data_IF_501370105583
#
_entry.id   IF_501370105583
#
_cell.length_a   1.000
_cell.length_b   1.000
_cell.length_c   1.000
_cell.angle_alpha   90.00
_cell.angle_beta   90.00
_cell.angle_gamma   90.00
#
_symmetry.space_group_name_H-M   'P 1'
#
loop_
_entity.id
_entity.type
_entity.pdbx_description
1 polymer ?
#
# COMPACT_ATOMS: atom_id res chain seq x y z
N UNK A 1 54.14 60.05 29.82
CA UNK A 1 55.40 58.65 29.03
C UNK A 1 54.50 57.44 28.73
N UNK A 2 55.21 57.46 27.99
CA UNK A 2 54.70 56.51 26.98
C UNK A 2 53.10 55.28 26.64
N UNK A 3 53.13 54.50 25.86
CA UNK A 3 53.06 54.68 24.38
C UNK A 3 52.23 53.83 23.87
N UNK A 4 51.76 54.05 22.39
CA UNK A 4 50.66 53.10 21.36
C UNK A 4 51.15 51.45 21.62
N UNK A 5 49.93 51.91 20.89
CA UNK A 5 49.19 50.21 20.24
C UNK A 5 47.66 50.26 20.10
N UNK A 6 47.34 50.66 18.27
CA UNK A 6 46.41 49.90 17.83
C UNK A 6 46.13 48.18 18.03
N UNK A 7 44.46 47.86 18.03
CA UNK A 7 44.25 47.19 17.14
C UNK A 7 42.15 47.16 17.11
N UNK A 8 42.24 47.67 15.88
CA UNK A 8 41.06 47.28 15.30
C UNK A 8 40.25 45.76 15.13
N UNK A 9 39.35 45.22 16.17
CA UNK A 9 38.69 43.89 15.67
C UNK A 9 37.22 44.30 14.99
N UNK A 10 37.34 44.20 13.84
CA UNK A 10 36.12 43.83 13.26
C UNK A 10 35.65 42.31 14.09
N UNK A 11 34.24 42.67 14.53
CA UNK A 11 33.11 41.46 14.38
C UNK A 11 32.43 41.60 13.28
N UNK A 12 32.44 40.38 12.58
CA UNK A 12 31.81 40.09 11.35
C UNK A 12 30.95 39.35 11.54
N UNK A 13 29.55 39.19 11.95
CA UNK A 13 28.18 38.51 12.01
C UNK A 13 28.37 37.51 11.22
N UNK A 14 28.59 36.32 11.35
CA UNK A 14 28.42 34.91 10.62
C UNK A 14 27.36 34.64 11.22
N UNK A 15 26.03 35.22 10.44
CA UNK A 15 24.70 34.46 10.60
C UNK A 15 24.61 33.50 9.33
N UNK A 16 24.83 32.32 9.17
CA UNK A 16 24.62 31.17 8.30
C UNK A 16 24.52 30.12 8.97
N UNK A 17 23.53 29.08 8.85
CA UNK A 17 22.67 28.85 7.83
C UNK A 17 21.50 28.22 8.59
N UNK A 18 19.88 28.54 8.38
CA UNK A 18 18.57 27.98 8.58
C UNK A 18 18.29 27.77 7.47
N UNK A 19 17.92 27.75 6.13
CA UNK A 19 17.74 28.15 5.09
C UNK A 19 17.15 26.69 4.21
N UNK A 20 17.35 25.54 4.59
CA UNK A 20 17.37 24.08 4.02
C UNK A 20 15.78 23.38 4.31
N UNK A 21 15.33 23.84 5.49
CA UNK A 21 14.01 23.44 5.72
C UNK A 21 12.94 24.18 4.93
N UNK A 22 13.23 25.38 5.22
CA UNK A 22 12.45 25.82 4.90
C UNK A 22 11.89 26.11 2.87
N UNK A 23 12.62 25.68 2.41
CA UNK A 23 12.46 26.31 0.91
C UNK A 23 11.52 25.07 -0.02
N UNK A 24 11.83 23.40 1.19
CA UNK A 24 11.01 22.51 0.02
C UNK A 24 9.73 22.31 0.58
N UNK A 25 9.17 23.20 1.86
CA UNK A 25 8.14 23.22 2.62
C UNK A 25 7.47 24.22 1.55
N UNK A 26 8.16 25.83 1.84
CA UNK A 26 7.67 26.75 0.97
C UNK A 26 6.94 26.18 -0.23
N UNK A 27 7.67 25.65 -1.75
CA UNK A 27 7.56 24.97 -2.63
C UNK A 27 5.81 23.91 -2.45
N UNK A 28 6.03 23.70 -1.65
CA UNK A 28 4.95 22.12 -1.23
C UNK A 28 3.71 23.20 -1.22
N UNK A 29 3.85 24.67 0.01
CA UNK A 29 2.56 25.07 -0.58
C UNK A 29 2.45 26.12 -1.15
N UNK A 30 2.97 26.53 -1.87
CA UNK A 30 2.77 26.99 -3.05
C UNK A 30 2.00 26.24 -4.48
N UNK A 31 2.50 25.11 -4.68
CA UNK A 31 1.38 23.92 -5.92
C UNK A 31 -0.06 23.74 -5.01
N UNK A 32 0.09 23.71 -3.90
CA UNK A 32 -1.41 23.62 -3.15
C UNK A 32 -2.18 25.30 -3.12
N UNK A 33 -1.47 26.68 -3.47
CA UNK A 33 -2.54 27.15 -3.90
C UNK A 33 -2.66 27.77 -5.46
N UNK A 34 -2.10 27.17 -5.92
CA UNK A 34 -2.10 27.31 -7.86
C UNK A 34 -3.42 26.30 -8.37
N UNK A 35 -3.69 27.17 -9.07
CA UNK A 35 -5.09 26.31 -10.05
C UNK A 35 -4.33 25.44 -11.14
N UNK A 36 -4.90 24.44 -11.26
CA UNK A 36 -4.73 23.44 -11.75
C UNK A 36 -3.78 23.15 -12.75
N UNK A 37 -4.40 24.31 -14.37
CA UNK A 37 -3.76 24.85 -15.37
C UNK A 37 -2.23 25.37 -15.14
N UNK A 38 -2.10 26.07 -13.89
CA UNK A 38 -0.36 26.85 -13.49
C UNK A 38 -0.01 25.35 -13.65
N UNK A 39 -0.24 24.43 -12.56
CA UNK A 39 0.55 23.03 -12.33
C UNK A 39 0.64 22.72 -13.19
N UNK A 40 0.08 22.55 -14.69
CA UNK A 40 0.29 21.97 -15.72
C UNK A 40 1.09 22.27 -16.80
N UNK A 41 1.42 23.52 -16.63
CA UNK A 41 1.98 24.52 -17.41
C UNK A 41 3.42 24.37 -16.94
N UNK A 42 3.64 24.20 -15.70
CA UNK A 42 4.56 24.22 -14.82
C UNK A 42 5.27 22.57 -15.16
N UNK A 43 4.79 21.38 -15.19
CA UNK A 43 5.05 19.92 -15.58
C UNK A 43 5.58 19.52 -16.67
N UNK A 44 5.19 20.62 -17.61
CA UNK A 44 5.90 20.43 -18.81
C UNK A 44 7.28 20.38 -19.25
N UNK A 45 7.66 19.30 -19.66
CA UNK A 45 8.86 18.47 -20.16
C UNK A 45 9.60 17.81 -19.01
N UNK A 46 8.99 17.84 -17.63
CA UNK A 46 9.21 17.25 -16.20
C UNK A 46 9.06 15.69 -17.19
N UNK A 47 10.06 14.93 -15.59
CA UNK A 47 10.17 13.23 -15.83
C UNK A 47 9.36 12.99 -14.45
N UNK A 48 9.19 12.09 -14.37
CA UNK A 48 8.62 11.16 -13.28
C UNK A 48 8.54 9.95 -12.91
N UNK A 49 9.48 9.66 -11.74
CA UNK A 49 10.07 8.56 -11.52
C UNK A 49 8.95 7.56 -10.51
N UNK A 50 8.04 6.61 -11.52
CA UNK A 50 6.89 6.03 -10.53
C UNK A 50 7.64 4.97 -10.34
N UNK A 51 7.52 4.29 -8.46
CA UNK A 51 7.97 3.39 -8.48
C UNK A 51 6.69 2.44 -8.19
N UNK A 52 7.05 1.06 -8.75
CA UNK A 52 5.58 0.34 -8.78
C UNK A 52 6.07 -1.15 -8.54
N UNK A 53 4.75 -1.95 -7.83
CA UNK A 53 5.66 -3.74 -8.16
C UNK A 53 5.21 -3.98 -8.97
N UNK A 54 6.44 -4.87 -9.61
CA UNK A 54 7.29 -5.10 -10.62
C UNK A 54 6.44 -6.86 -11.32
N UNK A 55 5.46 -7.45 -10.18
CA UNK A 55 4.87 -8.60 -10.12
C UNK A 55 3.96 -8.89 -11.37
N UNK A 56 3.34 -7.65 -11.24
CA UNK A 56 2.15 -7.42 -11.89
C UNK A 56 1.95 -7.21 -13.37
N UNK A 57 2.33 -8.73 -14.71
CA UNK A 57 2.88 -8.21 -16.21
C UNK A 57 1.34 -7.59 -16.69
N UNK A 58 0.15 -7.76 -16.46
CA UNK A 58 -0.94 -6.71 -16.96
C UNK A 58 -0.51 -5.39 -16.66
N UNK A 59 -0.78 -4.87 -15.46
CA UNK A 59 -0.96 -3.75 -15.17
C UNK A 59 0.78 -2.81 -15.52
N UNK A 60 2.03 -3.42 -15.36
CA UNK A 60 3.15 -2.96 -15.78
C UNK A 60 3.23 -2.89 -17.31
N UNK A 61 2.29 -3.66 -18.34
CA UNK A 61 2.02 -3.32 -19.43
C UNK A 61 1.50 -2.40 -19.79
N UNK A 62 0.18 -2.08 -19.19
CA UNK A 62 -0.67 -1.04 -19.34
C UNK A 62 -0.09 0.45 -18.94
N UNK A 63 0.89 0.67 -17.75
CA UNK A 63 1.75 1.84 -17.43
C UNK A 63 2.52 1.92 -18.59
N UNK A 64 2.82 0.91 -19.32
CA UNK A 64 4.54 1.29 -20.22
C UNK A 64 3.76 1.52 -21.77
N UNK A 65 2.87 0.82 -22.18
CA UNK A 65 2.23 0.95 -23.48
C UNK A 65 1.57 1.72 -23.56
N UNK A 66 0.74 2.22 -22.41
CA UNK A 66 -0.71 2.95 -22.74
C UNK A 66 -0.64 4.31 -21.86
N UNK A 67 -0.32 4.48 -20.30
CA UNK A 67 -0.19 5.66 -19.48
C UNK A 67 1.02 6.56 -20.01
N UNK A 68 2.11 5.69 -20.48
CA UNK A 68 3.18 6.78 -20.62
C UNK A 68 3.29 7.36 -21.67
N UNK A 69 2.49 6.94 -22.71
CA UNK A 69 2.58 7.63 -24.41
C UNK A 69 1.92 8.78 -24.20
N UNK A 70 0.53 8.37 -23.46
CA UNK A 70 -0.57 9.38 -22.90
C UNK A 70 -0.30 11.02 -22.63
N UNK A 71 0.62 10.19 -21.48
CA UNK A 71 1.61 11.24 -20.58
C UNK A 71 2.26 12.19 -21.40
N UNK A 72 3.03 11.60 -22.18
CA UNK A 72 4.01 11.94 -23.08
C UNK A 72 3.40 13.41 -24.22
N UNK A 73 2.29 12.61 -24.95
CA UNK A 73 1.50 13.57 -25.60
C UNK A 73 0.89 14.28 -25.41
N UNK A 74 0.06 14.44 -24.23
CA UNK A 74 -0.87 15.53 -23.97
C UNK A 74 -0.45 16.40 -22.86
N UNK A 75 0.57 16.13 -22.13
CA UNK A 75 1.52 16.89 -21.49
C UNK A 75 2.38 16.96 -21.21
N UNK A 76 3.41 16.55 -21.88
CA UNK A 76 4.58 16.09 -22.67
C UNK A 76 5.56 16.44 -20.95
N UNK A 77 4.88 15.17 -20.11
CA UNK A 77 5.42 14.44 -19.09
C UNK A 77 5.78 13.16 -19.82
N UNK A 78 7.43 13.26 -19.15
CA UNK A 78 8.25 11.95 -19.48
C UNK A 78 7.80 10.79 -18.29
N UNK A 79 6.77 9.79 -17.79
CA UNK A 79 6.72 8.60 -17.30
C UNK A 79 7.61 7.76 -17.35
N UNK A 80 8.72 7.34 -16.36
CA UNK A 80 9.31 6.24 -16.03
C UNK A 80 9.08 5.79 -14.90
N UNK A 81 9.01 4.05 -15.38
CA UNK A 81 8.50 3.31 -14.11
C UNK A 81 9.91 2.24 -13.54
N UNK A 82 9.77 2.42 -12.67
CA UNK A 82 10.69 1.47 -11.86
C UNK A 82 10.00 0.53 -11.05
N UNK A 83 10.49 -0.74 -11.64
CA UNK A 83 10.05 -2.10 -11.06
C UNK A 83 10.33 -2.09 -9.69
N UNK A 84 9.99 -2.27 -8.50
CA UNK A 84 10.27 -3.06 -7.66
C UNK A 84 9.87 -4.42 -7.12
N UNK A 85 10.60 -5.06 -6.19
CA UNK A 85 9.65 -6.41 -5.73
C UNK A 85 9.38 -5.98 -4.21
N UNK A 86 9.46 -5.74 -3.77
CA UNK A 86 8.84 -4.75 -2.26
C UNK A 86 8.69 -3.81 -2.09
N UNK A 87 7.87 -3.04 -1.52
CA UNK A 87 7.66 -1.88 -1.11
C UNK A 87 8.76 -1.49 -0.08
N UNK A 88 9.13 -2.16 0.66
CA UNK A 88 10.31 -2.24 2.11
C UNK A 88 11.51 -1.19 1.19
N UNK A 89 11.93 -2.14 0.44
CA UNK A 89 13.11 -1.14 -0.08
C UNK A 89 13.10 0.25 -0.54
N UNK A 90 12.19 0.33 -1.28
CA UNK A 90 11.74 1.93 -1.26
C UNK A 90 11.67 2.57 0.42
N UNK A 91 10.92 2.16 1.12
CA UNK A 91 10.54 2.92 2.32
C UNK A 91 11.87 2.70 3.16
N UNK A 92 12.67 1.58 3.00
CA UNK A 92 14.43 1.38 3.67
C UNK A 92 14.96 2.98 3.05
N UNK A 93 15.14 3.15 1.74
CA UNK A 93 15.85 4.13 1.03
C UNK A 93 15.00 5.57 1.44
N UNK A 94 14.11 5.67 1.25
CA UNK A 94 13.57 6.90 1.69
C UNK A 94 13.69 7.65 3.28
N UNK A 95 13.83 6.24 4.09
CA UNK A 95 14.88 6.74 5.38
C UNK A 95 15.71 7.06 5.50
N UNK A 96 16.48 6.61 4.63
CA UNK A 96 18.08 6.91 4.37
C UNK A 96 18.44 8.08 3.99
N UNK A 97 17.85 8.16 2.83
CA UNK A 97 17.57 9.86 1.94
C UNK A 97 17.44 10.71 3.00
N UNK A 98 16.33 10.45 3.93
CA UNK A 98 16.02 11.38 5.08
C UNK A 98 16.88 11.78 6.52
N UNK A 99 17.49 10.74 6.99
CA UNK A 99 18.52 11.04 7.79
C UNK A 99 19.65 11.27 7.48
N UNK A 100 19.99 11.66 5.91
CA UNK A 100 21.00 12.47 5.54
C UNK A 100 20.32 13.96 4.82
N UNK A 101 19.06 14.39 5.06
CA UNK A 101 18.59 15.75 4.65
C UNK A 101 18.66 15.86 3.46
N UNK A 102 18.94 14.71 2.98
CA UNK A 102 18.80 14.77 0.81
C UNK A 102 17.14 15.27 0.53
N UNK A 103 17.26 16.43 0.04
CA UNK A 103 15.85 16.75 -0.54
C UNK A 103 15.19 16.33 -2.08
N UNK A 104 16.47 15.91 -3.03
CA UNK A 104 16.26 15.50 -4.59
C UNK A 104 16.37 14.00 -4.52
N UNK A 105 15.05 13.49 -3.84
CA UNK A 105 15.46 12.07 -3.76
C UNK A 105 15.08 11.45 -5.15
N UNK A 106 15.02 9.82 -5.45
CA UNK A 106 15.15 9.43 -6.85
C UNK A 106 13.20 8.74 -7.34
N UNK A 107 12.49 8.97 -6.56
CA UNK A 107 11.18 8.43 -6.41
C UNK A 107 10.33 9.51 -6.17
N UNK A 108 9.84 10.00 -7.17
CA UNK A 108 8.51 10.96 -7.06
C UNK A 108 7.17 10.54 -6.75
N UNK A 109 6.96 9.26 -7.50
CA UNK A 109 5.58 8.49 -6.98
C UNK A 109 5.67 7.14 -6.74
N UNK A 110 4.93 6.53 -5.44
CA UNK A 110 5.53 5.19 -5.60
C UNK A 110 3.84 4.22 -4.93
N UNK A 111 4.00 3.00 -5.71
CA UNK A 111 2.64 2.11 -5.08
C UNK A 111 2.62 1.83 -4.25
N UNK A 112 2.18 1.99 -2.68
CA UNK A 112 1.99 1.02 -1.33
C UNK A 112 0.42 1.07 -1.32
N UNK A 113 0.51 0.29 0.18
CA UNK A 113 -0.28 -0.21 0.94
C UNK A 113 -0.37 -0.53 2.25
N UNK A 114 -1.54 -0.14 3.15
CA UNK A 114 -1.88 -1.15 4.21
C UNK A 114 -0.31 -0.69 4.95
N UNK A 115 0.40 -1.63 5.53
CA UNK A 115 1.34 -1.55 6.16
C UNK A 115 2.92 -0.61 5.80
N UNK A 116 2.78 -0.18 4.63
CA UNK A 116 3.88 0.38 4.07
C UNK A 116 3.50 1.82 4.02
N UNK A 117 1.88 1.82 3.69
CA UNK A 117 1.76 3.42 3.66
C UNK A 117 1.67 4.13 5.30
N UNK A 118 1.20 2.96 6.20
CA UNK A 118 1.17 3.25 7.65
C UNK A 118 2.72 3.79 7.78
N UNK A 119 3.62 2.96 7.71
CA UNK A 119 4.80 3.47 7.88
C UNK A 119 5.43 4.44 7.32
N UNK A 120 5.03 4.72 5.65
CA UNK A 120 5.73 5.87 5.14
C UNK A 120 5.10 7.31 5.77
N UNK A 121 3.14 6.97 6.42
CA UNK A 121 3.23 8.16 7.15
C UNK A 121 3.80 8.67 8.52
N UNK A 122 3.95 7.59 9.31
CA UNK A 122 4.50 8.01 10.40
C UNK A 122 5.87 8.13 10.82
N UNK A 123 6.28 8.05 9.83
CA UNK A 123 8.04 8.28 9.67
C UNK A 123 8.27 9.30 8.33
N UNK A 124 6.77 10.20 8.02
CA UNK A 124 6.77 11.55 7.24
C UNK A 124 7.64 11.85 6.01
N UNK A 125 7.38 10.41 5.28
CA UNK A 125 8.03 10.06 4.15
C UNK A 125 7.34 10.56 2.84
N UNK A 126 5.71 10.73 3.54
CA UNK A 126 4.98 11.55 2.27
C UNK A 126 4.60 12.95 1.82
N UNK A 127 4.26 13.27 1.14
CA UNK A 127 4.45 14.56 0.51
C UNK A 127 3.57 15.55 1.28
N UNK A 128 2.33 14.79 1.95
CA UNK A 128 1.37 15.67 2.75
C UNK A 128 0.21 14.93 2.40
N UNK A 129 -0.96 16.51 2.23
CA UNK A 129 -2.25 15.89 1.92
C UNK A 129 -2.19 16.74 0.32
N UNK A 130 -2.59 16.19 -0.40
CA UNK A 130 -2.14 16.13 -1.72
C UNK A 130 -3.83 15.92 -2.47
N UNK A 131 -4.64 15.27 -2.07
CA UNK A 131 -5.62 14.13 -2.75
C UNK A 131 -6.77 15.13 -3.32
N UNK A 132 -7.15 16.50 -2.35
CA UNK A 132 -8.42 16.88 -3.31
C UNK A 132 -7.89 18.08 -4.13
N UNK A 133 -6.50 18.11 -4.36
CA UNK A 133 -5.67 18.99 -5.36
C UNK A 133 -5.79 18.74 -6.96
N UNK A 134 -6.34 16.95 -6.62
CA UNK A 134 -6.45 16.63 -8.18
C UNK A 134 -7.57 16.77 -9.04
N UNK A 135 -8.13 17.29 -10.15
CA UNK A 135 -9.20 17.73 -10.88
C UNK A 135 -10.27 16.15 -10.64
N UNK A 136 -9.49 15.24 -11.05
CA UNK A 136 -10.07 13.62 -11.27
C UNK A 136 -10.40 13.54 -9.90
N UNK A 137 -9.96 13.11 -8.85
CA UNK A 137 -9.96 12.59 -7.04
C UNK A 137 -11.37 13.78 -7.30
N UNK A 138 -11.52 14.90 -6.94
CA UNK A 138 -12.97 15.43 -6.90
C UNK A 138 -13.94 14.75 -7.72
N UNK A 139 -13.93 14.63 -8.93
CA UNK A 139 -14.73 14.29 -9.75
C UNK A 139 -15.29 12.96 -9.63
N UNK A 140 -14.40 12.07 -9.55
CA UNK A 140 -14.88 10.92 -9.69
C UNK A 140 -14.39 9.80 -8.51
N UNK A 141 -13.66 10.36 -7.80
CA UNK A 141 -13.61 9.60 -6.56
C UNK A 141 -14.69 9.37 -5.23
N UNK A 142 -15.72 8.69 -4.89
CA UNK A 142 -16.72 8.78 -3.16
C UNK A 142 -15.59 8.75 -2.11
N UNK A 143 -15.47 10.41 -1.59
CA UNK A 143 -14.52 10.61 -0.98
C UNK A 143 -15.41 9.41 0.49
N UNK A 144 -16.33 9.51 0.65
CA UNK A 144 -16.45 9.30 2.05
C UNK A 144 -16.86 7.78 1.89
N UNK A 145 -17.01 6.53 0.89
CA UNK A 145 -16.35 5.10 0.79
C UNK A 145 -15.23 5.09 2.21
N UNK A 146 -15.62 4.10 2.64
CA UNK A 146 -14.40 3.44 3.64
C UNK A 146 -13.22 2.73 3.68
N UNK A 147 -12.98 2.56 2.21
CA UNK A 147 -12.02 2.08 1.83
C UNK A 147 -11.20 3.03 0.95
N UNK A 148 -11.84 4.18 0.72
CA UNK A 148 -10.63 5.41 0.94
C UNK A 148 -10.31 6.42 1.52
N UNK A 149 -11.30 6.22 2.84
CA UNK A 149 -11.02 7.25 4.05
C UNK A 149 -9.54 6.25 5.12
N UNK A 150 -10.03 4.86 4.36
CA UNK A 150 -9.12 4.19 5.41
C UNK A 150 -8.31 3.27 4.18
N UNK A 151 -6.22 3.29 4.63
CA UNK A 151 -6.06 2.04 3.77
C UNK A 151 -5.13 1.14 5.18
N UNK A 152 -6.15 0.04 4.96
CA UNK A 152 -5.79 -1.06 6.35
C UNK A 152 -6.26 -0.21 7.40
N UNK A 153 -7.02 0.46 7.31
CA UNK A 153 -7.25 0.78 8.89
C UNK A 153 -6.71 2.36 9.42
N UNK A 154 -5.56 2.40 8.91
CA UNK A 154 -4.53 3.66 8.79
C UNK A 154 -5.76 4.87 8.32
N UNK A 155 -5.67 5.74 8.54
CA UNK A 155 -6.42 7.10 7.84
C UNK A 155 -5.77 7.39 6.72
N UNK A 156 -6.34 7.86 5.49
CA UNK A 156 -5.25 7.97 4.15
C UNK A 156 -5.12 9.84 4.45
N UNK A 157 -6.49 10.51 4.85
CA UNK A 157 -6.09 12.16 5.44
C UNK A 157 -5.11 13.05 3.97
N UNK A 158 -5.45 12.61 2.71
CA UNK A 158 -5.42 12.82 1.39
C UNK A 158 -4.05 12.71 1.29
N UNK A 159 -2.83 11.72 2.13
CA UNK A 159 -1.91 11.98 1.77
C UNK A 159 -1.36 10.30 0.69
N UNK A 160 -2.49 9.40 0.05
CA UNK A 160 -2.45 8.81 -1.02
C UNK A 160 -3.31 9.01 -2.12
N UNK A 161 -3.78 8.39 -2.91
CA UNK A 161 -4.76 8.56 -4.34
C UNK A 161 -5.22 7.15 -4.38
N UNK A 162 -6.47 6.51 -4.48
CA UNK A 162 -6.34 5.41 -4.97
C UNK A 162 -6.21 4.95 -6.42
N UNK A 163 -5.40 4.04 -6.54
CA UNK A 163 -4.95 3.62 -8.01
C UNK A 163 -5.77 2.45 -9.05
N UNK A 164 -6.78 2.19 -7.48
CA UNK A 164 -7.67 0.63 -7.93
C UNK A 164 -7.53 -0.32 -6.64
N UNK A 165 -8.79 -1.16 -6.86
CA UNK A 165 -9.26 -1.58 -5.63
C UNK A 165 -9.41 -3.02 -5.92
N UNK A 166 -8.91 -4.08 -4.96
CA UNK A 166 -8.62 -5.34 -4.66
C UNK A 166 -9.87 -5.68 -4.07
N UNK A 167 -10.32 -7.06 -4.64
CA UNK A 167 -11.17 -7.48 -3.89
C UNK A 167 -11.05 -9.20 -3.33
N UNK A 168 -11.00 -9.87 -2.19
CA UNK A 168 -10.85 -11.20 -1.86
C UNK A 168 -11.75 -11.84 -2.88
N UNK A 169 -11.68 -12.88 -3.37
CA UNK A 169 -13.01 -13.41 -4.17
C UNK A 169 -12.52 -15.27 -3.70
N UNK A 170 -13.26 -16.43 -3.46
CA UNK A 170 -13.37 -17.49 -4.06
C UNK A 170 -13.90 -18.05 -5.05
N UNK A 171 -12.53 -18.81 -6.36
CA UNK A 171 -13.21 -18.90 -7.47
C UNK A 171 -12.58 -20.37 -7.38
N UNK A 172 -13.76 -21.27 -7.78
CA UNK A 172 -14.15 -22.31 -7.80
C UNK A 172 -14.57 -23.33 -9.08
N UNK A 173 -14.48 -24.84 -9.26
CA UNK A 173 -14.53 -25.62 -10.18
C UNK A 173 -15.81 -25.88 -10.04
N UNK A 174 -17.08 -25.50 -11.30
CA UNK A 174 -18.08 -25.34 -11.07
C UNK A 174 -19.01 -27.01 -11.57
N UNK A 175 -17.90 -27.83 -12.04
CA UNK A 175 -18.14 -29.37 -12.18
C UNK A 175 -18.18 -29.99 -10.83
N UNK A 176 -17.34 -29.07 -9.75
CA UNK A 176 -17.02 -30.29 -9.06
C UNK A 176 -18.47 -29.75 -7.39
N UNK A 177 -18.09 -27.98 -7.64
CA UNK A 177 -18.95 -27.36 -6.76
C UNK A 177 -20.42 -26.84 -7.48
N UNK A 178 -21.26 -27.83 -7.24
CA UNK A 178 -22.54 -26.83 -7.67
C UNK A 178 -23.33 -25.77 -6.79
N UNK A 179 -22.91 -25.92 -5.89
CA UNK A 179 -23.59 -24.87 -4.49
C UNK A 179 -22.70 -24.21 -3.88
N UNK A 180 -21.38 -23.32 -4.11
CA UNK A 180 -20.71 -22.63 -3.50
C UNK A 180 -20.87 -22.23 -2.13
N UNK A 181 -19.72 -22.59 -1.37
CA UNK A 181 -20.08 -21.54 -0.06
C UNK A 181 -20.50 -20.22 0.48
N UNK A 182 -21.25 -19.90 0.42
CA UNK A 182 -21.29 -18.37 0.91
C UNK A 182 -21.11 -17.39 1.76
N UNK A 183 -20.18 -18.35 2.91
CA UNK A 183 -19.82 -17.48 4.25
C UNK A 183 -19.08 -18.84 4.59
N UNK A 184 -18.38 -17.98 5.41
CA UNK A 184 -17.18 -19.02 6.19
C UNK A 184 -17.98 -20.32 6.83
N UNK A 185 -19.41 -20.48 7.39
CA UNK A 185 -19.89 -21.01 8.58
C UNK A 185 -19.85 -22.36 7.34
N UNK A 186 -20.61 -22.05 6.16
CA UNK A 186 -20.79 -22.78 4.89
C UNK A 186 -19.19 -23.24 4.60
N UNK A 187 -18.38 -22.54 4.02
CA UNK A 187 -17.12 -23.08 3.80
C UNK A 187 -16.71 -24.02 4.84
N UNK A 188 -16.70 -24.02 6.35
CA UNK A 188 -16.29 -24.95 7.05
C UNK A 188 -17.09 -26.19 7.12
N UNK A 189 -18.48 -25.78 6.44
CA UNK A 189 -19.25 -27.40 6.43
C UNK A 189 -18.84 -28.01 4.82
N UNK A 190 -18.44 -27.65 4.13
CA UNK A 190 -17.86 -27.72 2.69
C UNK A 190 -16.71 -28.65 3.27
N UNK A 191 -15.22 -27.43 3.80
CA UNK A 191 -14.07 -28.57 3.12
C UNK A 191 -14.38 -29.61 4.40
N UNK A 192 -14.97 -29.34 5.45
CA UNK A 192 -15.18 -31.20 6.28
C UNK A 192 -16.08 -32.36 5.20
N UNK A 193 -16.68 -32.06 4.56
CA UNK A 193 -17.64 -32.82 3.52
C UNK A 193 -17.09 -33.08 2.56
N UNK A 194 -15.37 -32.17 2.13
CA UNK A 194 -14.69 -32.18 0.76
C UNK A 194 -13.02 -32.51 1.27
N UNK A 195 -12.71 -32.97 1.76
CA UNK A 195 -11.52 -33.42 2.95
C UNK A 195 -10.41 -33.00 1.45
N UNK A 196 -9.43 -32.44 1.77
CA UNK A 196 -8.19 -32.05 0.90
C UNK A 196 -8.57 -31.49 -0.32
N UNK A 197 -9.73 -30.75 -0.47
CA UNK A 197 -10.06 -30.30 -1.64
C UNK A 197 -10.28 -28.45 -1.61
N UNK A 198 -9.45 -28.18 -0.27
CA UNK A 198 -9.53 -27.02 0.03
C UNK A 198 -8.08 -26.81 0.48
N UNK A 199 -7.33 -25.53 0.24
CA UNK A 199 -6.51 -24.69 0.97
C UNK A 199 -6.58 -23.38 0.69
N UNK A 200 -5.48 -22.68 1.65
CA UNK A 200 -4.87 -21.18 1.22
C UNK A 200 -3.70 -20.90 1.36
N UNK A 201 -3.17 -19.96 0.98
CA UNK A 201 -1.66 -19.42 0.64
C UNK A 201 -1.19 -19.76 2.42
N UNK A 202 -0.13 -19.90 2.94
CA UNK A 202 0.48 -19.82 4.33
C UNK A 202 1.16 -18.12 4.07
N UNK A 203 0.82 -17.38 5.15
CA UNK A 203 1.19 -15.90 5.41
C UNK A 203 2.29 -15.81 5.23
N UNK A 204 3.17 -15.16 5.07
CA UNK A 204 3.04 -13.65 4.95
C UNK A 204 2.23 -13.12 3.35
N UNK A 205 2.57 -14.62 2.71
CA UNK A 205 1.53 -14.78 1.12
C UNK A 205 0.42 -13.57 1.71
N UNK A 206 -0.05 -12.75 0.41
CA UNK A 206 -0.92 -11.31 0.16
C UNK A 206 -2.29 -12.03 0.47
N UNK A 207 -2.92 -13.24 -0.39
CA UNK A 207 -3.86 -13.61 -0.24
C UNK A 207 -4.14 -14.40 0.74
N UNK A 208 -3.17 -15.19 1.31
CA UNK A 208 -2.95 -16.01 1.64
C UNK A 208 -3.70 -15.41 3.72
N UNK A 209 -2.99 -13.92 4.11
CA UNK A 209 -3.70 -13.29 4.61
C UNK A 209 -4.53 -11.94 4.58
N UNK A 210 -5.37 -12.00 3.08
CA UNK A 210 -6.57 -11.61 2.92
C UNK A 210 -7.72 -12.53 3.70
N UNK A 211 -7.23 -14.11 3.27
CA UNK A 211 -7.94 -15.11 3.75
C UNK A 211 -8.34 -15.17 5.22
N UNK A 212 -7.11 -14.94 6.22
CA UNK A 212 -6.95 -14.99 7.24
C UNK A 212 -8.08 -13.77 7.75
N UNK A 213 -7.85 -13.11 7.26
CA UNK A 213 -8.36 -11.55 7.72
C UNK A 213 -10.21 -11.68 7.56
N UNK A 214 -10.15 -12.30 6.45
CA UNK A 214 -11.67 -12.46 5.82
C UNK A 214 -12.81 -13.04 7.18
N UNK A 215 -11.66 -14.18 7.33
CA UNK A 215 -12.26 -15.52 8.63
C UNK A 215 -12.43 -14.78 9.83
N UNK A 216 -10.92 -13.68 10.61
CA UNK A 216 -11.33 -13.12 11.64
C UNK A 216 -12.50 -12.23 11.30
N UNK A 217 -12.60 -11.05 10.50
CA UNK A 217 -14.28 -10.67 10.58
C UNK A 217 -15.24 -11.08 10.87
N UNK A 218 -15.68 -12.58 10.01
CA UNK A 218 -16.76 -12.92 9.78
C UNK A 218 -16.89 -13.78 11.24
N UNK A 219 -15.74 -14.50 12.04
CA UNK A 219 -16.05 -15.10 12.85
C UNK A 219 -16.41 -14.28 14.31
N UNK A 220 -16.02 -12.79 14.46
CA UNK A 220 -15.88 -12.03 15.46
C UNK A 220 -16.98 -11.05 15.06
N UNK A 221 -18.07 -10.80 13.86
CA UNK A 221 -18.55 -9.90 14.06
C UNK A 221 -18.60 -8.65 13.09
N UNK A 222 -17.93 -8.82 12.29
CA UNK A 222 -17.22 -7.48 11.27
C UNK A 222 -16.25 -6.51 11.95
N UNK A 223 -15.45 -5.82 10.89
CA UNK A 223 -14.66 -5.54 10.48
C UNK A 223 -14.06 -4.06 11.56
N UNK A 224 -15.59 -3.38 12.02
CA UNK A 224 -15.60 -2.16 12.59
C UNK A 224 -14.83 -2.20 13.78
N UNK A 225 -14.63 -3.20 14.79
CA UNK A 225 -13.98 -2.93 16.14
C UNK A 225 -12.22 -3.14 15.92
N UNK A 226 -12.07 -3.63 14.45
CA UNK A 226 -10.51 -4.05 13.58
C UNK A 226 -10.21 -2.40 13.87
N UNK A 227 -11.01 -1.11 13.33
CA UNK A 227 -10.68 0.31 12.87
C UNK A 227 -10.24 0.98 14.09
N UNK A 228 -10.41 0.30 15.49
CA UNK A 228 -10.39 1.26 16.65
C UNK A 228 -8.74 0.75 16.98
N UNK A 229 -8.24 2.05 17.98
CA UNK A 229 -7.08 1.07 18.45
C UNK A 229 -7.06 -0.12 19.41
N UNK A 230 -6.09 -1.00 18.93
CA UNK A 230 -6.48 -2.29 19.89
C UNK A 230 -5.30 -2.60 20.30
N UNK A 231 -4.99 -2.77 21.69
CA UNK A 231 -3.29 -2.88 22.56
C UNK A 231 -3.28 -4.80 22.08
N UNK A 232 -2.15 -5.44 21.93
CA UNK A 232 -1.75 -7.07 21.60
C UNK A 232 -2.43 -7.85 22.19
N UNK A 233 -3.28 -7.71 23.72
CA UNK A 233 -3.62 -8.10 24.91
C UNK A 233 -4.96 -8.32 24.08
N UNK A 234 -5.53 -7.55 24.43
CA UNK A 234 -7.17 -7.25 23.18
C UNK A 234 -7.17 -8.03 22.73
N UNK A 235 -6.33 -7.77 21.36
CA UNK A 235 -6.38 -8.21 20.11
C UNK A 235 -5.84 -9.95 20.01
N UNK A 236 -5.16 -10.57 20.89
CA UNK A 236 -5.38 -11.92 21.10
C UNK A 236 -6.51 -12.35 21.85
N UNK A 237 -7.59 -11.76 22.85
CA UNK A 237 -8.35 -12.25 23.27
C UNK A 237 -9.47 -12.30 22.17
N UNK A 238 -9.88 -10.81 21.41
CA UNK A 238 -10.82 -11.17 20.27
C UNK A 238 -10.68 -11.94 19.37
N UNK A 239 -9.27 -12.75 19.05
CA UNK A 239 -9.18 -13.13 18.12
C UNK A 239 -9.17 -14.48 17.89
N UNK A 240 -9.50 -15.36 19.16
CA UNK A 240 -9.94 -16.44 19.83
C UNK A 240 -10.56 -17.29 18.81
N UNK A 241 -12.09 -16.83 18.24
CA UNK A 241 -12.97 -17.59 17.10
C UNK A 241 -11.89 -17.86 15.99
N UNK A 242 -11.28 -16.63 15.71
CA UNK A 242 -10.78 -16.97 14.39
C UNK A 242 -9.61 -18.06 14.70
N UNK A 243 -8.59 -18.40 15.53
CA UNK A 243 -8.20 -19.27 15.50
C UNK A 243 -8.90 -20.91 16.32
N UNK A 244 -9.50 -20.70 16.96
CA UNK A 244 -10.91 -22.07 16.26
C UNK A 244 -11.42 -22.39 15.34
N UNK A 245 -11.94 -21.63 14.74
CA UNK A 245 -12.06 -21.73 13.03
C UNK A 245 -11.26 -22.68 12.38
N UNK A 246 -10.03 -21.60 12.51
CA UNK A 246 -8.81 -22.17 11.67
C UNK A 246 -8.43 -23.45 11.80
N UNK A 247 -8.13 -24.02 13.08
CA UNK A 247 -8.02 -25.06 14.00
C UNK A 247 -9.36 -26.56 13.36
N UNK A 248 -10.31 -25.71 13.81
CA UNK A 248 -11.71 -26.73 13.30
C UNK A 248 -11.93 -27.17 11.87
N UNK A 249 -11.25 -26.84 11.06
CA UNK A 249 -11.07 -26.60 9.56
C UNK A 249 -9.73 -27.31 9.29
N UNK A 250 -8.21 -27.59 9.59
CA UNK A 250 -7.28 -27.87 9.42
C UNK A 250 -6.91 -29.15 9.43
N UNK A 251 -7.56 -30.15 9.84
CA UNK A 251 -7.31 -31.40 9.35
C UNK A 251 -7.84 -31.70 8.13
N UNK A 252 -8.69 -30.81 7.40
CA UNK A 252 -9.64 -31.36 6.09
C UNK A 252 -8.83 -30.72 5.31
N UNK A 253 -8.28 -29.89 5.91
CA UNK A 253 -7.58 -29.29 4.15
C UNK A 253 -6.68 -30.06 3.58
N UNK A 254 -6.14 -29.39 2.41
CA UNK A 254 -5.44 -29.69 1.45
C UNK A 254 -4.32 -30.73 2.59
N UNK A 255 -3.52 -32.24 2.33
CA UNK A 255 -2.52 -32.52 2.93
C UNK A 255 -3.15 -32.50 4.77
N UNK A 256 -4.47 -32.29 5.38
CA UNK A 256 -4.35 -32.37 6.61
C UNK A 256 -4.22 -30.55 7.26
N UNK A 257 -3.61 -29.81 6.67
CA UNK A 257 -3.07 -28.88 7.24
C UNK A 257 -1.53 -28.87 7.13
N UNK A 258 -0.78 -29.93 7.13
CA UNK A 258 0.33 -30.20 7.31
C UNK A 258 1.31 -29.29 6.93
N UNK A 259 1.13 -29.00 5.68
CA UNK A 259 1.64 -28.06 4.84
C UNK A 259 0.95 -26.83 3.87
N UNK A 260 0.97 -25.80 3.24
CA UNK A 260 0.37 -24.82 2.60
C UNK A 260 1.15 -24.63 1.54
N UNK A 261 0.20 -23.74 0.45
CA UNK A 261 0.74 -23.25 -0.50
C UNK A 261 1.38 -22.38 -0.04
N UNK A 262 3.29 -21.68 -0.72
CA UNK A 262 4.09 -20.53 0.23
C UNK A 262 3.16 -19.47 -0.70
N UNK A 263 2.47 -19.13 -2.21
CA UNK A 263 1.93 -18.03 -2.80
C UNK A 263 0.58 -18.61 -3.63
N UNK A 264 -0.16 -17.83 -3.55
CA UNK A 264 -1.28 -18.17 -4.76
C UNK A 264 -0.93 -18.57 -5.63
N UNK A 265 0.41 -17.99 -6.60
CA UNK A 265 0.53 -18.69 -7.96
C UNK A 265 0.65 -20.50 -7.61
N UNK A 266 1.60 -20.56 -6.37
CA UNK A 266 1.48 -22.44 -5.79
C UNK A 266 0.05 -23.03 -5.81
N UNK A 267 -0.92 -22.15 -5.18
CA UNK A 267 -2.27 -22.29 -5.00
C UNK A 267 -2.81 -22.54 -6.37
N UNK A 268 -2.79 -21.65 -7.43
CA UNK A 268 -3.49 -22.03 -8.79
C UNK A 268 -3.08 -23.28 -9.02
N UNK A 269 -1.32 -23.69 -9.32
CA UNK A 269 -1.08 -24.87 -9.75
C UNK A 269 -2.00 -26.28 -9.07
N UNK A 270 -2.22 -26.11 -7.92
CA UNK A 270 -2.93 -27.05 -6.92
C UNK A 270 -4.87 -27.13 -7.66
N UNK A 271 -5.18 -26.16 -7.84
CA UNK A 271 -6.09 -26.00 -8.76
C UNK A 271 -6.24 -26.06 -10.07
N UNK A 272 -5.28 -25.99 -11.22
CA UNK A 272 -5.41 -26.44 -12.18
C UNK A 272 -4.86 -28.11 -12.32
N UNK A 273 -4.61 -28.44 -11.02
CA UNK A 273 -4.32 -29.79 -11.23
C UNK A 273 -5.23 -30.45 -10.72
N UNK A 274 -6.36 -29.68 -10.31
CA UNK A 274 -7.44 -30.39 -9.52
C UNK A 274 -7.48 -31.62 -8.18
N UNK A 275 -6.05 -31.04 -7.57
CA UNK A 275 -5.98 -31.23 -6.26
C UNK A 275 -7.06 -30.90 -5.19
N UNK A 276 -7.17 -29.18 -5.41
CA UNK A 276 -7.98 -28.54 -5.34
C UNK A 276 -9.10 -27.85 -5.57
N UNK A 277 -10.76 -28.23 -5.19
CA UNK A 277 -11.29 -27.14 -6.65
C UNK A 277 -11.95 -25.71 -6.20
N UNK A 278 -11.15 -25.36 -4.80
CA UNK A 278 -11.20 -24.15 -4.58
C UNK A 278 -9.43 -23.18 -4.18
N UNK A 279 -9.61 -21.92 -4.70
CA UNK A 279 -8.62 -21.18 -4.41
C UNK A 279 -9.46 -19.74 -4.72
#
# INVERSE_FOLDING_TARGET
MKRRLSILFIFIITIFSIVGCSETETKKKDLMKENWDSILKKAKGETVNIHMWGGNVPVNKYIDKWVSPQLKEQFDITLNRVPINDAKDMINKLLTEKEVNKTDGSIDIFWINGENFKNSKDNGLLWGSFAEKLPNYNKYVDKNAEDIKYDFGELTEGMEVPWGKSQFVLIYDSEKIKNPPINMLKLKEWVKKNKGKFTYPAPPDFTGSAFIRQVLYEETGGYEKYLQSMNANEFIKEAKPLWNYLNEIKPFLWREGKTYPESSGKLDRLYGNGEVWMT
#
